data_IF_582384724885
#
_entry.id   IF_582384724885
#
_cell.length_a   1.000
_cell.length_b   1.000
_cell.length_c   1.000
_cell.angle_alpha   90.00
_cell.angle_beta   90.00
_cell.angle_gamma   90.00
#
_symmetry.space_group_name_H-M   'P 1'
#
loop_
_entity.id
_entity.type
_entity.pdbx_description
1 polymer ?
#
# COMPACT_ATOMS: atom_id res chain seq x y z
N UNK A 1 22.51 9.49 23.63
CA UNK A 1 21.94 10.24 22.56
C UNK A 1 20.86 11.42 22.78
N UNK A 2 21.12 12.41 22.19
CA UNK A 2 20.66 13.90 22.56
C UNK A 2 18.92 13.84 21.68
N UNK A 3 18.05 14.97 22.53
CA UNK A 3 17.28 14.83 21.88
C UNK A 3 17.12 15.57 20.28
N UNK A 4 17.87 16.04 19.47
CA UNK A 4 18.20 17.04 18.81
C UNK A 4 18.10 15.51 17.65
N UNK A 5 18.35 14.94 17.80
CA UNK A 5 18.29 13.40 16.81
C UNK A 5 17.08 13.02 16.48
N UNK A 6 16.31 12.77 17.57
CA UNK A 6 14.98 12.83 17.04
C UNK A 6 14.06 13.20 16.17
N UNK A 7 14.11 14.82 15.81
CA UNK A 7 13.45 16.01 15.23
C UNK A 7 13.71 15.57 13.31
N UNK A 8 15.02 15.34 13.27
CA UNK A 8 15.39 14.87 11.44
C UNK A 8 14.95 13.55 11.48
N UNK A 9 14.97 12.84 11.98
CA UNK A 9 14.00 11.50 11.59
C UNK A 9 12.31 11.67 11.30
N UNK A 10 11.66 12.64 12.14
CA UNK A 10 10.38 13.03 11.85
C UNK A 10 9.94 13.60 10.03
N UNK A 11 10.77 14.66 10.28
CA UNK A 11 10.36 15.71 8.54
C UNK A 11 10.80 14.36 7.51
N UNK A 12 11.47 13.30 7.13
CA UNK A 12 11.91 12.50 6.31
C UNK A 12 10.67 12.03 5.91
N UNK A 13 9.68 11.48 7.15
CA UNK A 13 9.00 10.53 7.30
C UNK A 13 7.95 11.17 6.83
N UNK A 14 7.25 12.50 6.92
CA UNK A 14 6.47 12.80 6.48
C UNK A 14 6.14 13.14 4.83
N UNK A 15 7.28 13.72 4.56
CA UNK A 15 7.43 13.64 2.87
C UNK A 15 7.28 12.68 1.82
N UNK A 16 7.26 11.27 2.32
CA UNK A 16 7.18 10.15 1.67
C UNK A 16 5.91 9.20 2.11
N UNK A 17 4.98 10.02 3.06
CA UNK A 17 3.98 9.15 3.40
C UNK A 17 2.25 9.88 2.46
N UNK A 18 1.76 9.30 1.90
CA UNK A 18 0.84 10.00 0.89
C UNK A 18 -1.04 8.95 1.60
N UNK A 19 -0.86 8.32 2.33
CA UNK A 19 -2.11 8.26 3.01
C UNK A 19 -1.59 7.34 4.60
N UNK A 20 -2.53 8.11 5.43
CA UNK A 20 -2.07 7.57 6.45
C UNK A 20 -3.85 7.50 7.26
N UNK A 21 -3.86 6.15 8.02
CA UNK A 21 -5.12 6.03 8.82
C UNK A 21 -4.99 5.22 10.06
N UNK A 22 -5.12 5.85 11.11
CA UNK A 22 -5.17 5.15 12.70
C UNK A 22 -6.60 4.88 13.25
N UNK A 23 -6.55 3.40 13.49
CA UNK A 23 -7.83 2.88 13.88
C UNK A 23 -7.28 2.13 14.89
N UNK A 24 -8.36 3.09 16.49
CA UNK A 24 -8.23 3.00 17.67
C UNK A 24 -8.96 1.29 18.27
N UNK A 25 -8.51 0.45 18.75
CA UNK A 25 -9.15 -0.84 19.18
C UNK A 25 -8.61 -0.75 20.65
N UNK A 26 -9.66 -0.07 21.88
CA UNK A 26 -9.10 -0.59 23.56
C UNK A 26 -7.66 -0.03 23.27
N UNK A 27 -6.66 -1.00 23.95
CA UNK A 27 -5.23 -1.23 24.15
C UNK A 27 -4.41 -1.20 22.91
N UNK A 28 -4.71 -1.09 21.41
CA UNK A 28 -4.24 -1.23 20.76
C UNK A 28 -4.86 -0.19 19.50
N UNK A 29 -3.80 0.43 18.72
CA UNK A 29 -3.61 1.46 17.81
C UNK A 29 -3.41 0.78 16.42
N UNK A 30 -3.90 0.53 15.35
CA UNK A 30 -3.75 -0.17 14.26
C UNK A 30 -3.18 1.36 13.33
N UNK A 31 -1.81 1.31 12.65
CA UNK A 31 -1.70 2.22 11.62
C UNK A 31 -1.92 2.15 10.32
N UNK A 32 -2.33 2.38 9.24
CA UNK A 32 -2.33 1.61 8.02
C UNK A 32 -1.59 3.20 7.08
N UNK A 33 -0.36 2.96 6.71
CA UNK A 33 0.39 3.96 5.88
C UNK A 33 0.98 3.56 4.50
N UNK A 34 0.51 4.32 3.43
CA UNK A 34 1.17 4.03 2.13
C UNK A 34 1.88 5.32 2.14
N UNK A 35 3.31 4.51 1.44
CA UNK A 35 4.44 4.82 1.22
C UNK A 35 4.83 4.91 -0.05
N UNK A 36 5.94 5.88 -0.48
CA UNK A 36 6.81 5.38 -1.97
C UNK A 36 7.93 5.34 -1.30
N UNK A 37 8.32 4.50 -2.70
CA UNK A 37 9.78 3.88 -2.29
C UNK A 37 10.55 5.07 -3.52
N UNK A 38 11.81 5.40 -3.28
CA UNK A 38 13.03 5.91 -4.36
C UNK A 38 12.66 5.05 -5.72
N UNK A 39 11.89 3.69 -6.09
CA UNK A 39 11.59 3.60 -7.30
C UNK A 39 10.51 4.07 -7.90
N UNK A 40 9.98 4.91 -6.60
CA UNK A 40 8.24 5.56 -7.30
C UNK A 40 7.51 4.60 -7.27
N UNK A 41 7.50 3.44 -6.57
CA UNK A 41 6.38 2.57 -6.13
C UNK A 41 5.73 2.60 -5.00
N UNK A 42 4.69 2.20 -4.65
CA UNK A 42 3.83 2.41 -3.48
C UNK A 42 3.98 0.76 -2.25
N UNK A 43 3.67 1.28 -1.35
CA UNK A 43 4.21 0.02 -0.51
C UNK A 43 3.14 0.39 0.75
N UNK A 44 2.58 0.11 1.08
CA UNK A 44 1.63 -0.57 2.74
C UNK A 44 2.72 -0.90 3.81
N UNK A 45 2.38 -0.39 4.60
CA UNK A 45 3.09 -0.35 6.42
C UNK A 45 1.65 -0.25 7.12
N UNK A 46 1.92 -1.45 7.73
CA UNK A 46 0.99 -1.87 8.84
C UNK A 46 1.55 -1.70 10.04
N UNK A 47 1.40 -1.04 11.01
CA UNK A 47 2.04 -0.90 12.63
C UNK A 47 0.52 -1.08 13.15
N UNK A 48 0.67 -2.30 14.27
CA UNK A 48 0.21 -2.70 15.54
C UNK A 48 1.42 -1.63 16.59
N UNK A 49 0.16 -1.23 17.23
CA UNK A 49 0.73 -0.64 18.87
C UNK A 49 0.00 -0.82 19.70
N UNK A 50 0.72 -1.59 20.81
CA UNK A 50 -0.28 -2.31 21.52
C UNK A 50 0.54 -1.87 22.66
N UNK A 51 -0.16 -1.31 23.83
CA UNK A 51 -0.04 -0.53 25.37
C UNK A 51 0.02 -1.94 26.36
N UNK A 52 1.47 -1.79 27.11
CA UNK A 52 2.00 -2.86 27.90
C UNK A 52 1.83 -2.63 29.30
N UNK A 53 1.88 -3.06 30.13
CA UNK A 53 2.21 -2.41 31.23
C UNK A 53 3.12 -3.41 32.47
N UNK A 54 3.94 -3.22 33.10
CA UNK A 54 4.85 -3.47 33.48
C UNK A 54 4.13 -3.98 34.81
N UNK A 55 4.93 -4.67 35.59
CA UNK A 55 4.59 -5.33 37.43
C UNK A 55 4.94 -3.87 38.01
N UNK A 56 6.04 -3.00 38.01
CA UNK A 56 6.15 -2.03 38.66
C UNK A 56 5.14 -0.70 38.29
N UNK A 57 3.92 -0.80 37.55
CA UNK A 57 3.08 0.51 37.02
C UNK A 57 3.21 0.90 35.95
N UNK A 58 4.66 0.81 35.34
CA UNK A 58 5.11 1.60 34.17
C UNK A 58 4.28 0.69 32.94
N UNK A 59 4.10 1.97 32.07
CA UNK A 59 3.79 1.43 30.71
C UNK A 59 5.06 1.74 29.41
N UNK A 60 4.56 0.65 28.64
CA UNK A 60 5.57 1.15 27.32
C UNK A 60 4.56 -0.05 26.10
N UNK A 61 5.10 0.82 24.72
CA UNK A 61 4.23 0.80 23.62
C UNK A 61 5.03 -0.43 22.98
N UNK A 62 4.47 -1.66 22.44
CA UNK A 62 4.95 -2.61 21.85
C UNK A 62 4.50 -2.45 20.31
N UNK A 63 5.08 -1.94 19.55
CA UNK A 63 5.27 -2.14 18.21
C UNK A 63 4.97 -3.28 17.16
N UNK A 64 4.33 -3.54 16.61
CA UNK A 64 4.64 -4.66 15.56
C UNK A 64 4.27 -4.33 14.20
N UNK A 65 5.17 -4.37 13.05
CA UNK A 65 5.44 -3.41 11.85
C UNK A 65 5.24 -4.74 11.06
N UNK A 66 4.55 -4.40 9.65
CA UNK A 66 4.77 -5.55 8.83
C UNK A 66 4.71 -4.31 6.97
N UNK A 67 5.67 -4.57 6.38
CA UNK A 67 6.00 -4.32 5.23
C UNK A 67 4.94 -5.11 3.83
N UNK A 68 4.20 -4.37 3.51
CA UNK A 68 3.59 -5.34 2.22
C UNK A 68 3.65 -4.24 0.72
N UNK A 69 4.71 -5.11 0.21
CA UNK A 69 4.91 -4.58 -1.03
C UNK A 69 3.79 -5.08 -2.69
N UNK A 70 3.99 -4.38 -3.47
CA UNK A 70 2.65 -4.63 -4.38
C UNK A 70 3.05 -5.98 -5.08
N UNK A 71 3.67 -6.64 -5.03
CA UNK A 71 3.95 -8.10 -5.72
C UNK A 71 3.59 -9.11 -4.72
N UNK A 72 3.08 -8.73 -3.79
CA UNK A 72 2.41 -9.65 -2.36
C UNK A 72 1.52 -9.11 -1.95
N UNK A 73 0.73 -8.10 -2.47
CA UNK A 73 -0.64 -7.74 -2.33
C UNK A 73 -1.84 -8.58 -2.36
N UNK A 74 -1.87 -9.36 -3.53
CA UNK A 74 -2.55 -10.18 -3.83
C UNK A 74 -2.83 -11.23 -2.47
N UNK A 75 -1.96 -11.83 -2.82
CA UNK A 75 -1.98 -13.61 -2.24
C UNK A 75 -1.81 -13.15 -0.49
N UNK A 76 -1.62 -11.56 -0.17
CA UNK A 76 -1.40 -11.09 1.59
C UNK A 76 -2.88 -10.66 1.94
N UNK A 77 -3.70 -10.51 0.81
CA UNK A 77 -4.88 -9.91 0.66
C UNK A 77 -6.05 -11.32 0.70
N UNK A 78 -6.03 -12.26 -0.11
CA UNK A 78 -6.97 -13.31 0.16
C UNK A 78 -6.59 -13.95 1.22
N UNK A 79 -5.69 -14.54 1.63
CA UNK A 79 -4.63 -15.09 3.36
C UNK A 79 -5.11 -14.41 4.25
N UNK A 80 -5.63 -13.16 4.46
CA UNK A 80 -6.34 -12.44 5.57
C UNK A 80 -7.53 -12.70 5.14
N UNK A 81 -7.98 -12.68 4.20
CA UNK A 81 -9.88 -12.73 4.45
C UNK A 81 -10.18 -13.97 4.58
N UNK A 82 -9.25 -14.61 3.96
CA UNK A 82 -9.48 -16.22 4.42
C UNK A 82 -9.66 -16.60 5.60
N UNK A 83 -8.53 -16.29 6.34
CA UNK A 83 -8.18 -16.24 7.86
C UNK A 83 -9.58 -15.61 8.29
N UNK A 84 -9.77 -14.01 7.97
CA UNK A 84 -10.29 -13.49 9.05
C UNK A 84 -12.47 -14.43 8.85
N UNK A 85 -12.53 -14.63 7.73
CA UNK A 85 -13.64 -15.27 7.63
C UNK A 85 -13.38 -17.14 7.74
N UNK A 86 -12.61 -17.29 8.25
CA UNK A 86 -12.82 -18.71 8.90
C UNK A 86 -12.87 -18.29 10.43
N UNK A 87 -12.12 -17.27 11.10
CA UNK A 87 -12.46 -16.70 12.73
C UNK A 87 -14.08 -16.45 12.42
N UNK A 88 -14.90 -16.01 11.30
CA UNK A 88 -15.59 -15.66 11.46
C UNK A 88 -17.06 -16.87 11.87
N UNK A 89 -16.59 -17.29 11.10
CA UNK A 89 -17.24 -19.34 10.85
C UNK A 89 -17.12 -19.38 12.23
N UNK A 90 -15.97 -19.94 12.89
CA UNK A 90 -15.73 -20.46 14.22
C UNK A 90 -16.11 -19.72 15.16
N UNK A 91 -16.65 -18.56 15.20
CA UNK A 91 -17.57 -17.30 16.10
C UNK A 91 -18.85 -17.77 15.53
N UNK A 92 -19.02 -18.36 14.72
CA UNK A 92 -20.77 -18.07 14.56
C UNK A 92 -21.70 -18.64 15.53
N UNK A 93 -21.24 -19.50 16.69
CA UNK A 93 -21.93 -18.89 17.91
C UNK A 93 -22.29 -17.62 18.72
N UNK A 94 -21.76 -17.00 18.13
CA UNK A 94 -21.65 -15.42 18.49
C UNK A 94 -22.23 -14.19 18.02
N UNK A 95 -21.65 -13.83 16.13
CA UNK A 95 -21.94 -13.10 15.86
C UNK A 95 -21.94 -13.51 13.99
N UNK A 96 -23.54 -13.22 14.03
CA UNK A 96 -23.70 -13.02 11.78
C UNK A 96 -23.25 -12.28 11.56
N UNK A 97 -23.72 -10.59 11.87
CA UNK A 97 -24.02 -9.46 11.34
C UNK A 97 -22.52 -9.02 11.06
N UNK A 98 -21.39 -9.72 10.94
CA UNK A 98 -19.60 -9.18 10.95
C UNK A 98 -19.38 -9.76 9.27
N UNK A 99 -19.88 -10.41 9.05
CA UNK A 99 -19.43 -11.27 7.65
C UNK A 99 -20.03 -10.64 6.51
N UNK A 100 -20.97 -10.11 6.64
CA UNK A 100 -22.00 -9.41 5.43
C UNK A 100 -21.34 -7.64 5.01
N UNK A 101 -21.06 -7.19 6.24
CA UNK A 101 -20.16 -5.69 5.77
C UNK A 101 -18.57 -6.04 5.58
N UNK A 102 -18.29 -7.31 5.40
CA UNK A 102 -16.64 -7.30 5.05
C UNK A 102 -16.45 -7.98 3.78
N UNK A 103 -18.05 -8.59 3.45
CA UNK A 103 -17.85 -8.65 1.81
C UNK A 103 -18.03 -7.48 0.82
N UNK A 104 -19.27 -6.92 1.83
CA UNK A 104 -19.43 -6.24 0.78
C UNK A 104 -19.23 -4.86 0.74
N UNK A 105 -17.76 -4.03 1.50
CA UNK A 105 -17.07 -3.55 1.04
C UNK A 105 -15.78 -3.72 0.12
N UNK A 106 -15.23 -4.86 -0.07
CA UNK A 106 -14.44 -5.33 -0.75
C UNK A 106 -14.73 -5.08 -2.22
N UNK A 107 -15.88 -5.34 -2.60
CA UNK A 107 -16.31 -5.71 -3.54
C UNK A 107 -16.36 -4.25 -4.89
N UNK A 108 -16.36 -3.05 -4.19
CA UNK A 108 -17.02 -1.69 -4.82
C UNK A 108 -15.50 -1.18 -5.07
N UNK A 109 -14.54 -1.76 -4.97
CA UNK A 109 -12.78 -1.24 -5.24
C UNK A 109 -13.14 -1.74 -7.08
N UNK A 110 -13.60 -0.83 -7.83
CA UNK A 110 -13.00 -0.98 -8.92
C UNK A 110 -11.67 -0.18 -9.49
N UNK A 111 -10.82 -1.14 -9.51
CA UNK A 111 -9.31 -0.81 -10.59
C UNK A 111 -9.32 -0.96 -11.69
N UNK A 112 -10.36 -0.55 -12.66
CA UNK A 112 -10.16 0.33 -13.68
C UNK A 112 -10.47 2.00 -13.43
N UNK A 113 -10.38 2.21 -12.42
CA UNK A 113 -10.29 4.17 -12.52
C UNK A 113 -8.72 4.44 -11.87
N UNK A 114 -8.04 3.40 -11.79
CA UNK A 114 -6.53 3.79 -11.63
C UNK A 114 -6.15 3.73 -12.92
N UNK A 115 -6.21 4.88 -13.22
CA UNK A 115 -5.99 5.82 -14.82
C UNK A 115 -4.49 5.36 -14.86
N UNK A 116 -4.09 4.22 -15.63
CA UNK A 116 -2.66 4.20 -16.18
C UNK A 116 -2.35 5.57 -17.08
N UNK A 117 -1.33 6.59 -16.64
CA UNK A 117 -1.61 7.42 -17.40
C UNK A 117 -1.04 6.99 -18.71
N UNK A 118 -1.90 7.00 -19.95
CA UNK A 118 -1.56 7.39 -20.82
C UNK A 118 -0.03 8.31 -21.78
N UNK A 119 1.32 7.82 -20.90
CA UNK A 119 1.99 8.37 -21.64
C UNK A 119 3.50 7.97 -21.84
N UNK A 120 2.88 6.63 -22.52
CA UNK A 120 4.04 6.31 -23.43
C UNK A 120 3.35 5.60 -24.84
N UNK A 121 2.56 6.13 -25.87
CA UNK A 121 2.01 6.35 -27.00
C UNK A 121 2.54 7.08 -27.47
N UNK A 122 3.55 8.42 -27.27
CA UNK A 122 3.78 9.54 -28.36
C UNK A 122 5.26 8.91 -28.84
N UNK A 123 5.90 8.29 -28.24
CA UNK A 123 7.49 7.89 -28.82
C UNK A 123 7.44 7.10 -30.24
N UNK A 124 6.21 5.89 -29.90
CA UNK A 124 6.75 4.92 -31.25
C UNK A 124 6.18 5.16 -32.33
N UNK A 125 5.73 7.03 -32.55
CA UNK A 125 4.90 7.71 -33.99
C UNK A 125 6.31 8.18 -34.82
N UNK A 126 7.36 8.64 -34.14
CA UNK A 126 8.05 9.61 -34.68
C UNK A 126 9.66 8.21 -35.11
N UNK A 127 9.65 7.81 -34.93
CA UNK A 127 10.68 6.76 -35.27
C UNK A 127 10.34 6.21 -36.75
N UNK A 128 9.47 5.83 -36.93
CA UNK A 128 8.54 5.04 -37.92
C UNK A 128 8.76 5.80 -38.58
N UNK A 129 8.26 7.67 -38.75
CA UNK A 129 8.72 8.40 -39.71
C UNK A 129 10.24 8.40 -40.37
N UNK A 130 10.91 8.00 -39.23
CA UNK A 130 12.14 8.48 -39.48
C UNK A 130 12.86 7.74 -40.63
N UNK A 131 12.43 6.03 -40.11
CA UNK A 131 13.12 5.42 -41.36
C UNK A 131 12.35 5.36 -42.73
N UNK A 132 11.04 6.05 -43.14
CA UNK A 132 10.59 5.71 -44.27
C UNK A 132 11.07 7.14 -45.51
N UNK A 133 11.32 8.15 -44.31
CA UNK A 133 12.14 9.52 -45.19
C UNK A 133 13.40 8.85 -45.68
N UNK A 134 14.25 8.10 -44.86
CA UNK A 134 15.68 7.94 -45.31
C UNK A 134 15.68 6.64 -46.64
N UNK A 135 14.53 6.10 -46.61
CA UNK A 135 14.40 5.20 -47.83
C UNK A 135 13.63 5.58 -48.97
N UNK A 136 13.05 7.25 -48.95
CA UNK A 136 12.98 7.55 -50.37
C UNK A 136 14.25 8.15 -50.86
N UNK A 137 14.86 8.97 -50.07
CA UNK A 137 15.94 9.89 -50.66
C UNK A 137 17.04 8.32 -51.02
N UNK A 138 16.84 7.85 -50.88
CA UNK A 138 17.91 6.31 -51.68
C UNK A 138 17.83 6.00 -52.89
N UNK A 139 16.00 5.77 -52.94
CA UNK A 139 15.91 5.24 -54.26
C UNK A 139 15.81 6.52 -55.33
N UNK A 140 16.47 7.65 -55.03
CA UNK A 140 16.48 8.56 -56.03
C UNK A 140 17.94 9.13 -56.80
N UNK A 141 18.90 8.25 -56.09
CA UNK A 141 20.18 8.42 -56.58
C UNK A 141 20.87 7.75 -57.34
N UNK A 142 19.89 6.62 -57.85
CA UNK A 142 20.76 5.72 -58.88
C UNK A 142 19.50 5.58 -60.31
#
# INVERSE_FOLDING_TARGET
>A
MTMEETANTTEHREHEEIYANAVRAGKRTYFFDVRRTRGNDYYLTITESKRRYNEDGTFHYQKHKVFLYKEDFEKFTDALTEAIKKIIELNKDKNDEMVDKISNNFTDVNFEDLGIPEQEKTEASDEQKAEEVIAEEEAKSE
#
